data_IF_710340488978
#
_entry.id   IF_710340488978
#
_cell.length_a   1.000
_cell.length_b   1.000
_cell.length_c   1.000
_cell.angle_alpha   90.00
_cell.angle_beta   90.00
_cell.angle_gamma   90.00
#
_symmetry.space_group_name_H-M   'P 1'
#
loop_
_entity.id
_entity.type
_entity.pdbx_description
1 polymer ?
#
# COMPACT_ATOMS: atom_id res chain seq x y z
N UNK A 1 32.94 51.12 -0.94
CA UNK A 1 31.55 50.37 -1.30
C UNK A 1 31.64 49.03 -1.40
N UNK A 2 31.02 48.39 -0.91
CA UNK A 2 31.29 46.80 -0.85
C UNK A 2 29.64 46.56 -0.85
N UNK A 3 29.52 45.51 -2.16
CA UNK A 3 28.33 45.08 -2.03
C UNK A 3 28.08 43.51 -1.63
N UNK A 4 27.20 43.50 -0.56
CA UNK A 4 26.81 42.03 -0.48
C UNK A 4 25.70 41.34 -1.20
N UNK A 5 26.24 40.43 -2.08
CA UNK A 5 25.38 39.48 -2.59
C UNK A 5 25.16 38.42 -1.88
N UNK A 6 23.54 38.49 -1.52
CA UNK A 6 23.00 37.47 -0.69
C UNK A 6 22.62 36.45 -1.80
N UNK A 7 23.02 35.26 -2.30
CA UNK A 7 23.21 34.62 -3.24
C UNK A 7 22.16 33.63 -2.44
N UNK A 8 20.65 33.52 -2.58
CA UNK A 8 19.83 32.57 -1.59
C UNK A 8 19.96 31.17 -2.56
N UNK A 9 20.76 30.03 -1.73
CA UNK A 9 20.63 28.78 -2.43
C UNK A 9 19.73 28.22 -2.36
N UNK A 10 18.66 27.95 -3.11
CA UNK A 10 17.93 26.57 -3.55
C UNK A 10 17.97 25.20 -3.60
N UNK A 11 18.70 24.63 -2.28
CA UNK A 11 18.88 23.58 -2.07
C UNK A 11 18.23 22.77 -2.85
N UNK A 12 18.21 22.30 -3.65
CA UNK A 12 17.66 20.90 -3.97
C UNK A 12 16.73 20.10 -3.32
N UNK A 13 15.75 19.73 -2.76
CA UNK A 13 15.16 18.51 -2.06
C UNK A 13 15.43 17.46 -3.34
N UNK A 14 16.47 17.20 -3.80
CA UNK A 14 16.10 15.79 -4.06
C UNK A 14 15.84 14.73 -3.51
N UNK A 15 14.78 14.40 -3.42
CA UNK A 15 13.74 13.49 -2.54
C UNK A 15 14.20 11.71 -2.85
N UNK A 16 15.24 11.19 -1.97
CA UNK A 16 15.59 9.87 -2.03
C UNK A 16 15.18 9.14 -3.37
N UNK A 17 15.76 8.49 -4.04
CA UNK A 17 16.23 7.37 -4.95
C UNK A 17 15.32 6.25 -4.14
N UNK A 18 14.24 6.13 -5.11
CA UNK A 18 13.61 4.94 -5.36
C UNK A 18 13.59 4.12 -4.18
N UNK A 19 12.54 4.41 -3.19
CA UNK A 19 11.95 2.60 -2.54
C UNK A 19 12.06 2.37 -3.15
N UNK A 20 12.52 0.70 -3.49
CA UNK A 20 11.87 0.04 -3.94
C UNK A 20 10.29 -0.47 -3.87
N UNK A 21 9.56 -0.50 -4.87
CA UNK A 21 8.23 -0.56 -4.87
C UNK A 21 7.94 -2.02 -3.75
N UNK A 22 7.45 -1.91 -2.86
CA UNK A 22 7.24 -3.11 -2.10
C UNK A 22 5.75 -3.21 -2.57
N UNK A 23 4.68 -4.02 -2.43
CA UNK A 23 3.65 -4.56 -2.06
C UNK A 23 3.30 -3.96 -0.87
N UNK A 24 1.65 -3.04 -1.14
CA UNK A 24 1.60 -2.39 -0.08
C UNK A 24 0.31 -2.71 0.02
N UNK A 25 -0.54 -3.76 1.44
CA UNK A 25 -2.13 -4.08 1.86
C UNK A 25 -2.49 -2.61 2.66
N UNK A 26 -3.58 -1.96 1.79
CA UNK A 26 -4.13 -0.89 2.27
C UNK A 26 -5.37 -1.34 3.00
N UNK A 27 -6.00 -1.01 4.54
CA UNK A 27 -6.88 -1.43 4.94
C UNK A 27 -7.84 -0.44 5.61
N UNK A 28 -9.26 -0.31 4.71
CA UNK A 28 -10.05 0.63 5.61
C UNK A 28 -11.51 -0.10 6.25
N UNK A 29 -11.17 -0.04 8.18
CA UNK A 29 -11.32 -0.24 8.83
C UNK A 29 -12.62 0.04 8.93
N UNK A 30 -13.54 1.21 8.10
CA UNK A 30 -14.54 2.24 8.49
C UNK A 30 -15.74 1.42 7.18
N UNK A 31 -14.96 1.93 6.07
CA UNK A 31 -15.76 1.08 5.10
C UNK A 31 -15.38 -0.74 4.89
N UNK A 32 -14.77 -1.34 5.70
CA UNK A 32 -14.33 -2.44 5.60
C UNK A 32 -13.95 -3.03 4.52
N UNK A 33 -12.93 -2.24 3.63
CA UNK A 33 -12.48 -2.71 2.66
C UNK A 33 -10.95 -2.71 2.40
N UNK A 34 -10.05 -3.12 1.52
CA UNK A 34 -8.82 -3.31 1.44
C UNK A 34 -8.52 -3.08 0.09
N UNK A 35 -7.10 -2.87 0.01
CA UNK A 35 -6.66 -2.87 -1.80
C UNK A 35 -5.29 -3.13 -1.49
N UNK A 36 -4.65 -3.58 -2.69
CA UNK A 36 -3.41 -4.00 -2.69
C UNK A 36 -2.45 -2.68 -3.65
N UNK A 37 -1.77 -2.02 -3.47
CA UNK A 37 -0.87 -1.04 -4.20
C UNK A 37 0.69 -1.38 -4.56
N UNK A 38 1.28 -0.83 -4.77
CA UNK A 38 2.54 -1.11 -5.11
C UNK A 38 3.41 -2.26 -6.07
N UNK A 39 4.68 -2.55 -6.35
CA UNK A 39 4.77 -3.28 -7.04
C UNK A 39 6.26 -4.35 -6.59
N UNK A 40 6.24 -5.59 -7.13
CA UNK A 40 6.87 -6.34 -6.52
C UNK A 40 7.77 -7.70 -7.35
N UNK A 41 8.38 -8.33 -6.86
CA UNK A 41 9.36 -8.94 -8.99
C UNK A 41 9.73 -10.16 -7.59
N UNK A 42 9.78 -11.55 -8.34
CA UNK A 42 9.78 -12.80 -7.49
C UNK A 42 9.51 -13.75 -8.10
N UNK A 43 10.14 -15.11 -7.88
CA UNK A 43 9.14 -16.06 -8.51
C UNK A 43 8.27 -16.93 -7.66
N UNK A 44 7.14 -17.06 -8.16
CA UNK A 44 6.24 -18.08 -7.13
C UNK A 44 6.76 -19.40 -7.34
N UNK A 45 5.99 -19.98 -6.18
CA UNK A 45 6.22 -21.27 -6.26
C UNK A 45 5.55 -21.99 -7.21
N UNK A 46 5.87 -23.26 -7.69
CA UNK A 46 5.29 -24.05 -9.12
C UNK A 46 4.01 -24.93 -8.36
N UNK A 47 3.19 -24.64 -8.61
CA UNK A 47 2.10 -25.61 -8.33
C UNK A 47 1.05 -26.45 -9.23
N UNK A 48 1.80 -27.86 -9.89
CA UNK A 48 1.43 -27.98 -11.02
C UNK A 48 1.43 -27.21 -12.20
N UNK A 49 2.03 -26.55 -12.44
CA UNK A 49 2.33 -25.56 -14.03
C UNK A 49 1.47 -24.24 -13.50
N UNK A 50 1.22 -23.75 -12.47
CA UNK A 50 0.44 -22.81 -11.95
C UNK A 50 1.36 -22.34 -10.38
N UNK A 51 1.59 -20.54 -10.84
CA UNK A 51 2.32 -19.90 -9.95
C UNK A 51 1.68 -19.84 -8.66
N UNK A 52 1.90 -19.39 -7.42
CA UNK A 52 1.51 -19.09 -6.31
C UNK A 52 2.41 -18.64 -5.34
N UNK A 53 2.30 -17.14 -4.56
CA UNK A 53 2.85 -16.57 -3.96
C UNK A 53 1.89 -16.44 -2.60
N UNK A 54 2.69 -16.68 -1.78
CA UNK A 54 1.64 -15.94 -0.39
C UNK A 54 2.82 -15.41 0.71
N UNK A 55 2.03 -14.64 1.38
CA UNK A 55 2.89 -14.10 2.91
C UNK A 55 1.68 -14.64 4.34
N UNK A 56 2.48 -15.27 5.25
CA UNK A 56 1.83 -15.68 6.46
C UNK A 56 2.24 -15.09 7.66
N UNK A 57 1.70 -13.95 8.86
CA UNK A 57 1.54 -13.68 9.79
C UNK A 57 0.71 -14.65 10.96
N UNK A 58 1.52 -15.19 12.09
CA UNK A 58 0.95 -16.18 12.88
C UNK A 58 1.48 -15.40 14.05
N UNK A 59 0.73 -15.97 14.99
CA UNK A 59 0.49 -15.57 16.85
C UNK A 59 -0.13 -14.42 17.05
N UNK A 60 -1.26 -14.08 16.30
CA UNK A 60 -2.19 -12.93 16.30
C UNK A 60 -2.95 -13.07 17.57
N UNK A 61 -3.03 -14.34 18.21
CA UNK A 61 -3.88 -14.67 19.60
C UNK A 61 -5.48 -14.69 18.80
N UNK A 62 -6.59 -15.49 20.03
CA UNK A 62 -7.71 -15.57 19.66
C UNK A 62 -8.25 -17.63 19.26
N UNK A 63 -9.21 -17.92 19.68
CA UNK A 63 -9.67 -19.04 19.02
C UNK A 63 -11.07 -18.95 18.28
N UNK A 64 -11.34 -20.01 17.51
CA UNK A 64 -12.05 -19.90 16.44
C UNK A 64 -11.75 -20.65 15.01
N UNK A 65 -11.61 -21.71 14.56
CA UNK A 65 -11.68 -21.46 12.81
C UNK A 65 -12.49 -20.58 12.13
N UNK A 66 -12.20 -19.46 11.54
CA UNK A 66 -12.78 -18.49 10.74
C UNK A 66 -12.25 -18.92 9.53
N UNK A 67 -12.98 -19.39 8.41
CA UNK A 67 -12.15 -19.42 7.44
C UNK A 67 -12.67 -17.99 6.47
N UNK A 68 -11.83 -17.58 5.85
CA UNK A 68 -12.18 -16.53 4.99
C UNK A 68 -12.81 -16.45 3.93
N UNK A 69 -13.58 -14.99 3.16
CA UNK A 69 -13.82 -14.96 1.85
C UNK A 69 -13.07 -15.54 0.66
N UNK A 70 -13.76 -15.69 -0.18
CA UNK A 70 -12.76 -15.75 -1.71
C UNK A 70 -13.26 -14.30 -2.42
N UNK A 71 -11.73 -13.79 -2.73
CA UNK A 71 -11.36 -12.48 -2.99
C UNK A 71 -11.07 -12.32 -4.48
N UNK A 72 -11.63 -11.30 -5.40
CA UNK A 72 -11.55 -11.31 -6.74
C UNK A 72 -9.52 -11.06 -7.07
N UNK A 73 -8.67 -11.97 -7.29
CA UNK A 73 -7.67 -11.86 -7.48
C UNK A 73 -7.08 -10.88 -8.99
N UNK A 74 -8.02 -10.74 -9.93
CA UNK A 74 -8.47 -10.13 -11.28
C UNK A 74 -8.18 -8.67 -10.97
N UNK A 75 -8.93 -8.42 -9.98
CA UNK A 75 -9.12 -7.53 -9.65
C UNK A 75 -8.12 -6.71 -8.68
N UNK A 76 -7.34 -7.54 -8.30
CA UNK A 76 -6.95 -6.80 -6.68
C UNK A 76 -4.76 -6.76 -7.45
N UNK A 77 -4.23 -7.02 -8.46
CA UNK A 77 -3.00 -7.06 -8.77
C UNK A 77 -3.13 -7.36 -10.63
N UNK A 78 -2.09 -7.31 -10.59
CA UNK A 78 -1.50 -7.19 -12.52
C UNK A 78 -0.49 -8.13 -12.15
N UNK A 79 0.13 -9.10 -13.65
CA UNK A 79 1.19 -9.63 -13.59
C UNK A 79 2.18 -9.53 -14.88
N UNK A 80 3.20 -9.45 -15.21
CA UNK A 80 4.00 -9.59 -16.41
C UNK A 80 3.67 -10.64 -17.10
N UNK A 81 3.83 -11.88 -16.64
CA UNK A 81 3.14 -13.52 -17.30
C UNK A 81 2.11 -13.79 -17.05
N UNK A 82 1.70 -14.34 -17.60
CA UNK A 82 0.14 -15.08 -17.11
C UNK A 82 -0.95 -14.55 -17.17
N UNK A 83 -1.46 -14.97 -16.19
CA UNK A 83 -3.24 -13.68 -16.00
C UNK A 83 -3.04 -14.16 -14.28
N UNK A 84 -3.09 -13.02 -13.56
CA UNK A 84 -4.07 -13.27 -12.14
C UNK A 84 -4.61 -14.35 -12.27
N UNK A 85 -5.29 -14.59 -10.43
CA UNK A 85 -6.53 -15.88 -10.74
C UNK A 85 -5.95 -16.74 -11.02
N UNK A 86 -6.96 -17.61 -11.68
CA UNK A 86 -6.91 -19.26 -12.14
C UNK A 86 -5.51 -19.92 -11.28
N UNK A 87 -5.48 -19.96 -10.13
CA UNK A 87 -4.68 -20.92 -9.43
C UNK A 87 -5.55 -22.40 -8.69
N UNK A 88 -4.86 -23.84 -8.64
CA UNK A 88 -5.69 -24.89 -7.95
C UNK A 88 -6.29 -24.86 -7.08
N UNK A 89 -5.19 -23.82 -6.59
CA UNK A 89 -5.63 -23.64 -5.05
C UNK A 89 -6.13 -22.43 -4.69
N UNK A 90 -7.51 -22.37 -5.47
CA UNK A 90 -8.32 -20.97 -5.47
C UNK A 90 -8.71 -20.30 -4.45
N UNK A 91 -7.74 -19.77 -3.82
CA UNK A 91 -8.06 -19.16 -2.14
C UNK A 91 -7.05 -17.94 -2.57
N UNK A 92 -7.43 -16.95 -3.45
CA UNK A 92 -8.01 -15.64 -2.54
C UNK A 92 -7.37 -15.15 -1.32
N UNK A 93 -7.07 -13.87 -1.04
CA UNK A 93 -6.37 -13.38 0.22
C UNK A 93 -7.08 -14.20 1.22
N UNK A 94 -6.57 -14.97 1.81
CA UNK A 94 -7.08 -15.97 2.80
C UNK A 94 -6.62 -15.71 4.09
N UNK A 95 -7.64 -15.25 5.04
CA UNK A 95 -7.09 -14.75 6.13
C UNK A 95 -7.42 -16.11 7.50
N UNK A 96 -6.91 -17.25 7.29
CA UNK A 96 -7.09 -18.15 8.28
C UNK A 96 -6.57 -18.32 9.60
N UNK A 97 -7.89 -18.27 10.27
CA UNK A 97 -7.18 -18.20 11.79
C UNK A 97 -7.27 -19.77 12.28
N UNK A 98 -6.28 -20.41 12.57
CA UNK A 98 -6.22 -21.74 12.87
C UNK A 98 -6.00 -22.34 14.75
N UNK A 99 -6.87 -22.91 15.68
CA UNK A 99 -7.11 -22.69 16.50
C UNK A 99 -5.74 -23.42 17.42
N UNK A 100 -4.88 -24.14 16.63
CA UNK A 100 -3.69 -24.71 16.91
C UNK A 100 -2.45 -24.04 17.02
N UNK A 101 -2.54 -22.92 16.36
CA UNK A 101 -1.53 -21.69 16.49
C UNK A 101 -1.54 -20.25 16.81
N UNK A 102 -2.54 -20.27 17.13
CA UNK A 102 -2.94 -18.68 18.14
C UNK A 102 -2.97 -17.53 16.75
N UNK A 103 -4.04 -17.89 15.89
CA UNK A 103 -4.56 -16.69 14.48
C UNK A 103 -3.51 -16.77 13.54
N UNK A 104 -3.58 -16.72 12.49
CA UNK A 104 -2.92 -16.28 11.37
C UNK A 104 -3.41 -15.44 10.51
N UNK A 105 -3.14 -14.44 9.68
CA UNK A 105 -3.33 -14.25 8.74
C UNK A 105 -2.29 -14.39 6.95
N UNK A 106 -3.34 -14.82 6.27
CA UNK A 106 -2.40 -15.04 4.73
C UNK A 106 -2.77 -14.16 3.98
N UNK A 107 -2.19 -13.72 2.82
CA UNK A 107 -2.77 -13.31 1.71
C UNK A 107 -1.73 -14.54 1.23
N UNK A 108 -2.48 -14.82 -0.51
CA UNK A 108 -2.25 -15.44 -1.48
C UNK A 108 -2.38 -14.77 -2.67
N UNK A 109 -1.61 -14.59 -3.42
CA UNK A 109 -1.62 -14.66 -4.78
C UNK A 109 -1.59 -15.95 -5.74
N UNK A 110 -2.51 -16.00 -6.44
CA UNK A 110 -2.43 -17.29 -7.57
C UNK A 110 -2.23 -16.62 -8.84
N UNK A 111 -1.59 -17.37 -10.01
CA UNK A 111 -1.58 -16.93 -11.36
C UNK A 111 -0.87 -18.28 -12.31
N UNK A 112 -1.53 -17.90 -13.24
CA UNK A 112 -1.55 -19.14 -14.64
C UNK A 112 0.15 -19.21 -15.00
N UNK A 113 1.02 -18.84 -14.27
CA UNK A 113 2.38 -19.21 -14.67
C UNK A 113 3.27 -18.89 -13.40
N UNK A 114 4.44 -20.18 -13.36
CA UNK A 114 5.14 -19.69 -12.18
C UNK A 114 6.56 -19.22 -12.49
N UNK A 115 6.84 -18.73 -13.72
CA UNK A 115 7.57 -17.82 -14.12
C UNK A 115 7.99 -16.87 -13.21
N UNK A 116 9.26 -16.21 -13.51
CA UNK A 116 9.51 -14.99 -12.47
C UNK A 116 8.35 -13.40 -12.85
N UNK A 117 7.65 -12.94 -12.01
CA UNK A 117 6.97 -12.59 -12.29
C UNK A 117 7.23 -10.78 -11.46
N UNK A 118 7.00 -10.09 -12.36
CA UNK A 118 6.32 -8.65 -11.10
C UNK A 118 4.92 -8.66 -11.13
N UNK A 119 4.90 -8.47 -9.82
CA UNK A 119 3.58 -7.94 -9.18
C UNK A 119 2.98 -6.82 -8.81
N UNK A 120 1.87 -6.26 -9.50
CA UNK A 120 1.73 -5.04 -9.38
C UNK A 120 0.44 -4.92 -8.96
N UNK A 121 -0.12 -4.04 -7.64
CA UNK A 121 -1.33 -3.87 -6.65
C UNK A 121 -1.89 -2.85 -7.91
N UNK A 122 -3.22 -3.53 -8.02
CA UNK A 122 -4.19 -2.06 -8.99
C UNK A 122 -5.05 -1.05 -8.01
N UNK A 123 -4.93 -1.31 -6.67
CA UNK A 123 -5.63 0.39 -6.06
C UNK A 123 -6.98 -0.41 -5.85
N UNK A 124 -7.70 -1.61 -6.66
CA UNK A 124 -9.01 -1.62 -6.51
C UNK A 124 -9.28 -2.04 -5.17
N UNK A 125 -10.21 -1.52 -4.50
CA UNK A 125 -11.25 -1.50 -3.21
C UNK A 125 -11.62 -3.19 -3.43
N UNK A 126 -11.99 -4.31 -2.25
CA UNK A 126 -12.16 -5.24 -2.21
C UNK A 126 -12.92 -5.41 -1.01
N UNK A 127 -14.10 -5.65 -0.69
CA UNK A 127 -15.03 -4.99 0.58
C UNK A 127 -14.79 -6.99 1.43
N UNK A 128 -14.18 -6.68 2.60
CA UNK A 128 -14.30 -7.63 3.35
C UNK A 128 -15.38 -7.93 4.61
N UNK A 129 -16.50 -7.02 4.59
CA UNK A 129 -17.27 -6.58 5.62
C UNK A 129 -18.09 -7.96 5.74
N UNK A 130 -18.29 -8.54 5.26
CA UNK A 130 -18.58 -10.36 5.24
C UNK A 130 -17.92 -11.13 6.26
N UNK A 131 -16.98 -11.20 6.50
CA UNK A 131 -15.91 -11.90 7.58
C UNK A 131 -16.76 -11.97 8.96
N UNK A 132 -16.81 -12.55 9.51
CA UNK A 132 -17.06 -12.95 11.30
C UNK A 132 -16.29 -11.55 11.57
N UNK A 133 -17.26 -10.96 12.80
CA UNK A 133 -16.15 -9.99 13.76
C UNK A 133 -14.92 -10.38 14.12
N UNK A 134 -14.26 -11.71 15.04
CA UNK A 134 -13.34 -12.40 15.29
C UNK A 134 -12.57 -11.82 14.40
N UNK A 135 -13.00 -12.32 13.10
CA UNK A 135 -11.69 -12.67 11.68
C UNK A 135 -11.22 -11.17 11.33
N UNK A 136 -12.43 -10.51 11.57
CA UNK A 136 -11.97 -8.67 11.40
C UNK A 136 -11.18 -8.58 11.92
N UNK A 137 -11.86 -8.29 13.54
CA UNK A 137 -10.65 -7.62 14.17
C UNK A 137 -9.06 -8.64 14.02
N UNK A 138 -9.07 -9.12 13.68
CA UNK A 138 -7.85 -10.00 13.60
C UNK A 138 -6.90 -8.93 12.56
N UNK A 139 -7.88 -9.35 11.36
CA UNK A 139 -7.02 -8.71 10.20
C UNK A 139 -6.79 -7.05 9.83
N UNK A 140 -7.92 -6.26 11.48
CA UNK A 140 -7.88 -5.23 11.27
C UNK A 140 -6.03 -4.74 12.36
N UNK A 141 -6.40 -5.76 13.36
CA UNK A 141 -4.92 -6.06 14.33
C UNK A 141 -3.62 -5.74 13.26
N UNK A 142 -3.55 -6.11 12.08
CA UNK A 142 -2.34 -6.19 11.12
C UNK A 142 -1.70 -5.16 10.73
N UNK A 143 -2.80 -4.48 11.12
CA UNK A 143 -2.44 -2.47 10.87
C UNK A 143 -1.30 -2.12 11.65
N UNK A 144 -0.03 -1.28 10.35
CA UNK A 144 1.07 -1.10 11.11
C UNK A 144 1.93 -2.09 11.23
N UNK A 145 1.90 -3.51 10.89
CA UNK A 145 2.75 -4.98 10.88
C UNK A 145 2.92 -5.08 9.54
N UNK A 146 4.30 -5.87 9.27
CA UNK A 146 4.20 -6.91 7.99
C UNK A 146 4.15 -8.07 7.46
N UNK A 147 3.53 -8.42 6.93
CA UNK A 147 3.31 -9.72 6.43
C UNK A 147 4.76 -10.35 5.98
N UNK A 148 5.12 -11.53 6.16
CA UNK A 148 6.52 -11.89 5.90
C UNK A 148 6.07 -12.75 4.54
N UNK A 149 6.84 -12.84 3.59
CA UNK A 149 6.41 -13.96 2.59
C UNK A 149 7.12 -15.17 3.26
N UNK A 150 6.14 -16.66 3.23
CA UNK A 150 5.84 -17.75 3.25
C UNK A 150 7.28 -18.31 2.68
N UNK A 151 8.61 -19.10 3.06
CA UNK A 151 9.28 -19.13 2.12
C UNK A 151 9.29 -20.74 1.03
N UNK A 152 7.72 -21.46 1.65
CA UNK A 152 7.40 -22.35 0.86
C UNK A 152 6.26 -21.82 -0.61
N UNK A 153 6.17 -20.80 -0.65
CA UNK A 153 5.55 -19.69 -1.15
C UNK A 153 5.91 -19.11 -1.90
N UNK A 154 7.11 -18.97 -2.83
CA UNK A 154 7.56 -18.41 -3.57
C UNK A 154 9.54 -17.44 -2.54
N UNK A 155 9.98 -16.82 -3.99
CA UNK A 155 11.39 -16.46 -3.40
C UNK A 155 11.76 -15.07 -3.92
N UNK A 156 12.36 -14.53 -3.61
CA UNK A 156 12.63 -13.13 -4.40
C UNK A 156 11.47 -11.58 -3.57
N UNK A 157 10.00 -12.05 -3.49
CA UNK A 157 9.50 -11.05 -3.08
C UNK A 157 9.86 -10.67 -1.85
N UNK A 158 9.47 -9.18 -1.41
CA UNK A 158 9.63 -8.36 -0.38
C UNK A 158 8.47 -8.67 0.41
N UNK A 159 8.81 -8.33 1.97
CA UNK A 159 7.32 -8.85 3.09
C UNK A 159 6.70 -7.55 2.53
N UNK A 160 5.06 -8.03 2.63
CA UNK A 160 4.31 -6.88 2.55
C UNK A 160 3.71 -5.66 3.79
N UNK A 161 3.94 -4.50 3.29
CA UNK A 161 3.31 -4.26 4.82
C UNK A 161 1.88 -3.49 4.64
N UNK A 162 1.74 -3.69 5.88
CA UNK A 162 0.36 -3.54 6.05
C UNK A 162 -0.24 -2.20 6.89
N UNK A 163 -1.11 -1.27 5.77
CA UNK A 163 -1.40 0.10 6.41
C UNK A 163 -2.91 0.69 7.01
N UNK A 164 -3.02 1.67 7.47
CA UNK A 164 -4.15 2.24 7.63
C UNK A 164 -4.87 2.70 6.54
N UNK A 165 -5.71 2.68 5.38
CA UNK A 165 -6.00 3.71 4.61
C UNK A 165 -6.61 4.93 4.97
N UNK A 166 -6.89 4.97 5.62
CA UNK A 166 -7.19 6.38 6.62
C UNK A 166 -5.69 7.27 6.67
N UNK A 167 -4.83 6.75 6.94
CA UNK A 167 -3.86 7.37 6.73
C UNK A 167 -2.98 7.85 5.73
N UNK A 168 -3.45 7.57 4.60
CA UNK A 168 -3.00 8.03 3.67
C UNK A 168 -3.15 9.38 2.94
N UNK A 169 -2.55 10.54 3.21
CA UNK A 169 -3.46 12.05 3.10
C UNK A 169 -3.69 11.97 1.77
N UNK A 170 -5.14 12.30 1.37
CA UNK A 170 -5.62 12.22 -0.11
C UNK A 170 -4.52 13.53 -0.80
N UNK A 171 -4.69 13.17 -2.02
CA UNK A 171 -3.72 13.99 -2.83
C UNK A 171 -4.03 15.50 -3.05
N UNK A 172 -5.73 15.76 -2.73
CA UNK A 172 -6.10 16.90 -2.32
C UNK A 172 -5.77 17.62 -0.82
N UNK A 173 -5.27 16.91 0.15
CA UNK A 173 -5.01 17.73 1.05
C UNK A 173 -3.16 18.59 1.00
N UNK A 174 -2.43 18.01 0.01
CA UNK A 174 -0.89 18.45 -0.59
C UNK A 174 -1.70 19.80 -1.56
N UNK A 175 -2.37 19.74 -2.79
CA UNK A 175 -3.10 21.07 -3.49
C UNK A 175 -3.84 22.26 -2.22
N UNK A 176 -4.50 21.59 -1.43
CA UNK A 176 -4.94 22.60 -0.65
C UNK A 176 -3.72 23.52 0.28
N UNK A 177 -2.54 22.68 0.80
CA UNK A 177 -1.43 23.38 1.49
C UNK A 177 -1.03 24.34 0.38
N UNK A 178 -0.57 23.66 -0.53
CA UNK A 178 0.10 24.62 -1.67
C UNK A 178 -0.68 25.64 -2.01
N UNK A 179 -2.06 25.85 -2.11
CA UNK A 179 -3.03 26.91 -2.26
C UNK A 179 -2.91 28.03 -1.41
N UNK A 180 -2.95 27.60 -0.17
CA UNK A 180 -2.61 29.03 1.44
C UNK A 180 -1.24 29.23 0.84
N UNK A 181 -0.20 28.68 0.97
CA UNK A 181 1.67 29.43 0.64
C UNK A 181 1.08 29.96 -0.62
N UNK A 182 0.54 29.58 -1.43
CA UNK A 182 0.15 30.63 -2.87
C UNK A 182 -0.52 32.23 -2.46
N UNK A 183 -1.37 32.02 -1.29
CA UNK A 183 -2.35 33.10 -1.13
C UNK A 183 -1.69 34.06 -0.88
N UNK A 184 -0.42 33.63 0.92
CA UNK A 184 -0.08 34.14 1.28
C UNK A 184 0.73 34.86 0.86
N UNK A 185 1.78 34.56 -0.19
CA UNK A 185 2.51 34.93 -0.92
C UNK A 185 2.34 36.07 -1.53
N UNK A 186 0.95 35.45 -2.05
CA UNK A 186 0.07 36.94 -3.16
C UNK A 186 -0.56 38.39 -2.28
N UNK A 187 -0.69 37.61 -1.36
CA UNK A 187 -1.20 39.20 -0.18
C UNK A 187 -0.17 39.62 0.71
N UNK A 188 1.10 39.14 0.89
CA UNK A 188 2.21 39.93 1.15
C UNK A 188 2.93 40.69 0.50
N UNK A 189 2.99 40.34 -1.18
CA UNK A 189 3.29 40.79 -1.98
C UNK A 189 2.29 42.67 -2.44
N UNK A 190 1.18 42.59 -2.25
CA UNK A 190 -0.21 43.57 -2.50
C UNK A 190 0.28 44.38 -1.23
N UNK A 191 0.57 43.76 -0.12
CA UNK A 191 1.11 44.68 1.07
C UNK A 191 1.86 45.73 0.83
N UNK A 192 2.79 44.67 -0.04
CA UNK A 192 4.23 46.03 -0.14
C UNK A 192 4.09 46.94 -1.30
N UNK A 193 3.09 46.55 -2.15
CA UNK A 193 3.10 47.58 -3.36
C UNK A 193 1.76 48.92 -2.92
N UNK A 194 1.37 48.37 -2.22
CA UNK A 194 0.25 49.51 -1.27
C UNK A 194 0.96 50.41 -0.33
N UNK A 195 2.45 49.90 0.35
CA UNK A 195 3.53 51.05 0.94
C UNK A 195 4.22 51.28 0.34
N UNK A 196 4.19 51.77 -1.17
CA UNK A 196 5.39 52.13 -2.21
C UNK A 196 4.67 53.82 -1.80
N UNK A 197 6.05 54.65 -0.71
CA UNK A 197 5.59 56.22 -1.00
C UNK A 197 5.09 56.88 -2.51
N UNK A 198 4.26 57.57 -2.71
CA UNK A 198 4.14 58.43 -3.68
C UNK A 198 5.28 59.42 -3.90
N UNK A 199 6.48 59.10 -4.80
CA UNK A 199 7.53 60.65 -5.06
C UNK A 199 6.54 61.31 -5.59
N UNK A 200 6.79 62.49 -4.69
CA UNK A 200 6.16 63.94 -4.92
C UNK A 200 6.99 64.34 -6.28
N UNK A 201 6.50 65.15 -7.06
CA UNK A 201 7.58 65.89 -7.90
C UNK A 201 6.68 67.16 -7.91
#
# INVERSE_FOLDING_TARGET
MKRLAIGLSISLLVASTASQAALVLSLDTTAKTFSLTGSDTGTPSDIFGQGLVGWVLNGLGGSGTDTLANYDNDVSFTTNVGTPGNSILASDITIATDDSAGGTVVLYLGMSSPALQTLTGTGAFQSYSSVSPGALARFESTIGMSLPLNPGLGTGFSSISVVSAAAIPEPSTYIAGAGFLALAGFMAYRRRKAKAPATAE
#
